data_IF_452208531180
#
_entry.id   IF_452208531180
#
_cell.length_a   1.000
_cell.length_b   1.000
_cell.length_c   1.000
_cell.angle_alpha   90.00
_cell.angle_beta   90.00
_cell.angle_gamma   90.00
#
_symmetry.space_group_name_H-M   'P 1'
#
loop_
_entity.id
_entity.type
_entity.pdbx_description
1 polymer ?
#
# COMPACT_ATOMS: atom_id res chain seq x y z
N UNK A 1 25.60 -1.28 -18.77
CA UNK A 1 24.45 -1.67 -17.62
C UNK A 1 23.95 -1.21 -16.93
N UNK A 2 23.04 0.21 -16.93
CA UNK A 2 22.23 0.90 -15.73
C UNK A 2 21.16 0.06 -14.47
N UNK A 3 21.92 -0.15 -13.74
CA UNK A 3 21.57 -0.60 -12.75
C UNK A 3 20.19 -0.15 -11.78
N UNK A 4 18.89 -0.79 -12.93
CA UNK A 4 17.60 -0.27 -12.70
C UNK A 4 17.25 -0.63 -10.67
N UNK A 5 18.58 -0.45 -9.91
CA UNK A 5 17.58 -0.28 -8.66
C UNK A 5 16.68 0.08 -7.75
N UNK A 6 16.27 0.05 -6.95
CA UNK A 6 15.25 1.04 -6.11
C UNK A 6 16.39 1.75 -5.42
N UNK A 7 16.21 2.90 -5.78
CA UNK A 7 17.11 4.30 -5.03
C UNK A 7 16.38 4.29 -3.61
N UNK A 8 17.48 4.79 -2.30
CA UNK A 8 16.92 5.46 -1.45
C UNK A 8 15.58 6.29 -2.22
N UNK A 9 14.73 6.26 -1.17
CA UNK A 9 13.46 7.38 -1.19
C UNK A 9 14.08 8.83 -0.68
N UNK A 10 13.86 9.65 -1.94
CA UNK A 10 13.55 10.77 -1.43
C UNK A 10 12.55 11.24 -0.33
N UNK A 11 12.92 12.81 1.11
CA UNK A 11 11.69 12.57 1.82
C UNK A 11 10.40 13.26 1.24
N UNK A 12 10.61 13.71 -0.24
CA UNK A 12 9.13 13.84 -0.30
C UNK A 12 8.45 12.90 -1.08
N UNK A 13 8.81 11.98 -1.40
CA UNK A 13 8.65 10.52 -1.97
C UNK A 13 7.55 9.15 -0.57
N UNK A 14 8.50 10.04 0.72
CA UNK A 14 7.37 9.33 1.79
C UNK A 14 6.40 10.03 2.29
N UNK A 15 6.23 11.32 1.32
CA UNK A 15 4.86 12.05 1.75
C UNK A 15 3.73 11.75 0.62
N UNK A 16 4.58 11.60 -0.68
CA UNK A 16 3.37 11.29 -2.10
C UNK A 16 3.19 9.87 -2.06
N UNK A 17 3.93 9.05 -1.77
CA UNK A 17 3.27 7.44 -2.18
C UNK A 17 2.27 7.55 -1.27
N UNK A 18 2.01 7.38 0.70
CA UNK A 18 1.49 7.78 1.43
C UNK A 18 0.19 8.15 0.93
N UNK A 19 0.32 9.92 0.66
CA UNK A 19 -0.67 10.61 0.07
C UNK A 19 -2.32 10.15 -1.35
N UNK A 20 -1.23 9.63 -2.03
CA UNK A 20 -2.08 8.70 -3.45
C UNK A 20 -2.26 7.44 -2.88
N UNK A 21 -1.94 6.81 -1.81
CA UNK A 21 -2.71 5.09 -1.77
C UNK A 21 -3.65 5.85 -1.21
N UNK A 22 -4.08 6.72 0.11
CA UNK A 22 -4.85 7.04 1.31
C UNK A 22 -5.72 7.89 0.51
N UNK A 23 -5.44 8.45 -0.80
CA UNK A 23 -6.61 9.83 -1.56
C UNK A 23 -7.34 8.36 -1.94
N UNK A 24 -6.62 7.83 -2.58
CA UNK A 24 -7.73 6.53 -4.02
C UNK A 24 -8.24 5.31 -3.31
N UNK A 25 -8.08 5.44 -1.52
CA UNK A 25 -8.68 4.92 -1.41
C UNK A 25 -10.05 4.92 -0.79
N UNK A 26 -10.37 5.95 -0.56
CA UNK A 26 -11.55 6.74 -0.71
C UNK A 26 -12.44 6.46 -1.74
N UNK A 27 -12.12 6.45 -2.91
CA UNK A 27 -12.61 5.99 -4.31
C UNK A 27 -13.03 4.47 -4.36
N UNK A 28 -11.73 3.54 -3.78
CA UNK A 28 -11.84 2.05 -3.77
C UNK A 28 -13.48 1.85 -2.79
N UNK A 29 -13.54 3.09 -1.37
CA UNK A 29 -14.87 2.51 -0.50
C UNK A 29 -15.84 3.16 -1.70
N UNK A 30 -15.71 4.42 -1.93
CA UNK A 30 -17.07 5.47 -3.02
C UNK A 30 -17.54 3.90 -3.75
N UNK A 31 -16.82 3.30 -4.60
CA UNK A 31 -17.29 1.87 -5.41
C UNK A 31 -17.51 1.04 -5.13
N UNK A 32 -17.84 0.59 -3.81
CA UNK A 32 -18.15 -0.47 -2.90
C UNK A 32 -19.41 -0.23 -2.38
N UNK A 33 -19.54 0.96 -1.68
CA UNK A 33 -20.89 1.46 -1.25
C UNK A 33 -22.16 1.49 -2.30
N UNK A 34 -21.43 2.10 -3.64
CA UNK A 34 -22.03 2.02 -4.95
C UNK A 34 -22.54 0.39 -5.55
N UNK A 35 -22.24 -0.46 -4.64
CA UNK A 35 -21.68 -1.96 -5.32
C UNK A 35 -20.89 -2.05 -6.98
N UNK A 36 -20.03 -1.54 -7.48
CA UNK A 36 -19.44 -1.17 -8.54
C UNK A 36 -18.02 -1.94 -8.33
N UNK A 37 -17.89 -3.67 -8.24
CA UNK A 37 -17.31 -4.24 -7.89
C UNK A 37 -16.00 -3.83 -9.16
N UNK A 38 -15.92 -4.36 -9.91
CA UNK A 38 -14.83 -4.20 -11.75
C UNK A 38 -14.15 -2.78 -11.41
N UNK A 39 -14.95 -1.56 -10.68
CA UNK A 39 -14.22 -0.24 -10.53
C UNK A 39 -13.52 -0.57 -9.43
N UNK A 40 -14.05 -0.80 -7.99
CA UNK A 40 -13.33 -0.96 -7.26
C UNK A 40 -12.23 -1.84 -6.96
N UNK A 41 -11.98 -2.90 -7.73
CA UNK A 41 -10.69 -3.63 -8.11
C UNK A 41 -10.20 -3.46 -8.58
N UNK A 42 -10.56 -2.69 -9.86
CA UNK A 42 -9.56 -1.72 -11.21
C UNK A 42 -8.91 -0.56 -10.56
N UNK A 43 -9.31 -0.11 -9.18
CA UNK A 43 -8.64 0.85 -8.52
C UNK A 43 -7.48 0.20 -7.94
N UNK A 44 -8.18 -0.56 -7.19
CA UNK A 44 -6.69 -1.57 -5.91
C UNK A 44 -5.59 -1.64 -6.97
N UNK A 45 -5.93 -2.49 -8.01
CA UNK A 45 -5.01 -2.93 -9.03
C UNK A 45 -3.96 -2.20 -10.06
N UNK A 46 -4.73 -0.79 -9.95
CA UNK A 46 -4.01 -0.33 -10.91
C UNK A 46 -3.38 1.02 -10.19
N UNK A 47 -3.50 1.24 -8.64
CA UNK A 47 -3.18 2.79 -8.17
C UNK A 47 -2.75 1.91 -6.73
N UNK A 48 -3.28 1.53 -5.76
CA UNK A 48 -3.04 1.08 -4.19
C UNK A 48 -2.04 0.04 -4.29
N UNK A 49 -2.27 -1.32 -5.12
CA UNK A 49 -0.96 -2.08 -5.37
C UNK A 49 0.15 -1.50 -5.70
N UNK A 50 0.03 -0.94 -6.62
CA UNK A 50 1.57 -0.43 -7.07
C UNK A 50 2.36 0.44 -6.34
N UNK A 51 1.31 1.47 -5.31
CA UNK A 51 2.14 2.33 -4.04
C UNK A 51 2.50 1.21 -2.68
N UNK A 52 1.22 -0.14 -2.56
CA UNK A 52 1.93 -0.67 -1.49
C UNK A 52 3.14 -1.12 -1.57
N UNK A 53 3.40 -2.03 -2.97
CA UNK A 53 4.32 -2.77 -3.63
C UNK A 53 5.55 -1.90 -3.70
N UNK A 54 5.14 -0.55 -3.99
CA UNK A 54 6.40 1.12 -3.95
C UNK A 54 6.69 0.98 -2.36
N UNK A 55 5.91 1.12 -1.46
CA UNK A 55 6.59 0.99 0.16
C UNK A 55 7.23 0.00 0.52
N UNK A 56 6.63 -1.28 0.42
CA UNK A 56 7.25 -2.85 0.70
C UNK A 56 8.75 -2.66 -0.13
N UNK A 57 8.95 -1.80 -1.31
CA UNK A 57 10.50 -1.66 -1.80
C UNK A 57 11.40 -1.07 -0.69
N UNK A 58 10.61 -0.16 -0.46
CA UNK A 58 11.63 0.94 0.13
C UNK A 58 11.71 0.33 1.79
N UNK A 59 11.15 -0.18 2.47
CA UNK A 59 11.07 -1.29 3.40
C UNK A 59 12.52 -2.09 3.23
N UNK A 60 12.03 -3.16 2.25
CA UNK A 60 13.20 -3.85 2.05
C UNK A 60 14.21 -2.93 1.53
N UNK A 61 14.89 -1.97 0.61
CA UNK A 61 15.93 -1.53 0.81
C UNK A 61 16.52 -0.81 2.42
N UNK A 62 15.41 -0.23 3.35
CA UNK A 62 15.28 0.32 4.23
C UNK A 62 16.41 -1.00 5.36
N UNK A 63 16.11 -2.14 5.27
CA UNK A 63 16.16 -2.88 6.12
C UNK A 63 17.66 -3.64 5.34
N UNK A 64 18.02 -3.69 4.44
CA UNK A 64 18.92 -4.54 3.71
C UNK A 64 20.21 -3.58 2.91
N UNK A 65 19.52 -1.99 2.91
CA UNK A 65 20.46 -1.42 2.48
C UNK A 65 19.93 -1.12 0.90
N UNK A 66 20.39 0.25 0.44
CA UNK A 66 19.88 0.66 -1.01
C UNK A 66 21.61 0.45 -1.88
N UNK A 67 21.12 0.49 -3.03
CA UNK A 67 20.52 0.19 -3.71
C UNK A 67 20.28 -1.27 -3.89
N UNK A 68 18.92 -1.43 -4.21
CA UNK A 68 18.43 -2.82 -4.22
C UNK A 68 17.74 -3.37 -5.51
N UNK A 69 17.91 -4.26 -6.28
CA UNK A 69 17.58 -4.70 -7.42
C UNK A 69 16.46 -5.91 -7.32
N UNK A 70 15.03 -5.24 -7.24
CA UNK A 70 13.84 -5.92 -6.88
C UNK A 70 12.92 -6.88 -8.33
N UNK A 71 13.85 -6.74 -9.24
CA UNK A 71 13.60 -6.48 -10.64
C UNK A 71 12.44 -6.15 -11.58
N UNK A 72 11.82 -6.60 -12.69
CA UNK A 72 10.71 -6.17 -12.93
C UNK A 72 9.22 -6.41 -12.51
N UNK A 73 8.52 -5.97 -11.87
CA UNK A 73 6.71 -6.00 -11.64
C UNK A 73 7.29 -6.83 -9.93
N UNK A 74 8.59 -5.96 -9.42
CA UNK A 74 9.36 -6.13 -7.87
C UNK A 74 8.97 -8.29 -7.66
N UNK A 75 9.25 -8.74 -8.52
CA UNK A 75 9.12 -10.32 -8.51
C UNK A 75 10.10 -10.68 -7.40
N UNK A 76 11.04 -10.43 -6.73
CA UNK A 76 11.98 -10.72 -5.50
C UNK A 76 11.66 -10.41 -4.45
N UNK A 77 10.12 -9.10 -4.58
CA UNK A 77 9.93 -8.72 -3.12
C UNK A 77 9.67 -10.06 -2.08
N UNK A 78 8.86 -11.00 -2.09
CA UNK A 78 8.72 -11.97 -1.39
C UNK A 78 9.67 -12.91 -1.07
N UNK A 79 10.37 -12.59 -1.59
CA UNK A 79 11.72 -13.00 -1.10
C UNK A 79 12.38 -12.10 0.08
N UNK A 80 12.50 -11.32 0.25
CA UNK A 80 12.93 -10.23 0.93
C UNK A 80 12.12 -9.89 1.86
N UNK A 81 10.97 -10.33 2.00
CA UNK A 81 9.88 -9.64 2.50
C UNK A 81 9.86 -11.27 4.27
N UNK A 82 9.21 -10.72 5.10
CA UNK A 82 8.92 -11.99 5.92
C UNK A 82 8.11 -12.66 5.53
N UNK A 83 7.77 -14.17 6.03
CA UNK A 83 6.55 -14.75 5.18
C UNK A 83 5.07 -14.83 5.98
N UNK A 84 5.15 -13.30 7.08
CA UNK A 84 4.04 -12.84 7.10
C UNK A 84 3.54 -11.77 6.03
N UNK A 85 4.46 -10.77 6.11
CA UNK A 85 4.30 -9.66 4.52
C UNK A 85 4.46 -10.26 3.07
N UNK A 86 4.62 -11.14 3.35
CA UNK A 86 4.68 -12.18 2.03
C UNK A 86 2.85 -12.77 1.84
N UNK A 87 2.77 -13.29 2.75
CA UNK A 87 1.20 -13.73 3.58
C UNK A 87 0.17 -12.70 2.83
N UNK A 88 0.47 -11.69 3.44
CA UNK A 88 -0.28 -10.80 3.77
C UNK A 88 -0.69 -9.98 2.26
N UNK A 89 0.70 -9.72 1.31
CA UNK A 89 0.90 -9.18 0.52
C UNK A 89 0.15 -10.29 -0.62
N UNK A 90 -0.13 -11.45 -0.68
CA UNK A 90 -0.77 -12.44 -1.48
C UNK A 90 -2.32 -12.70 -0.93
N UNK A 91 -2.97 -11.86 0.24
CA UNK A 91 -3.85 -11.96 0.45
C UNK A 91 -4.81 -10.93 -0.34
N UNK A 92 -4.00 -9.48 -0.33
CA UNK A 92 -4.30 -8.57 -0.92
C UNK A 92 -5.06 -8.85 -2.37
N UNK A 93 -4.38 -10.29 -2.92
CA UNK A 93 -5.17 -10.65 -4.72
C UNK A 93 -6.55 -11.33 -4.26
N UNK A 94 -7.15 -11.21 -3.29
CA UNK A 94 -8.52 -11.86 -3.12
C UNK A 94 -9.88 -11.08 -3.29
N UNK A 95 -9.94 -10.63 -4.42
CA UNK A 95 -11.17 -9.55 -4.87
C UNK A 95 -12.21 -10.46 -5.65
N UNK A 96 -12.98 -11.34 -5.39
CA UNK A 96 -13.72 -12.53 -5.71
C UNK A 96 -15.45 -11.58 -5.43
N UNK A 97 -15.94 -10.35 -4.57
CA UNK A 97 -16.76 -10.26 -3.97
C UNK A 97 -16.39 -8.88 -3.32
N UNK A 98 -17.88 -8.57 -3.45
CA UNK A 98 -17.59 -6.60 -2.71
C UNK A 98 -16.89 -6.60 -1.22
N UNK A 99 -18.02 -7.77 -0.32
CA UNK A 99 -17.46 -8.07 0.88
C UNK A 99 -15.75 -8.23 0.93
N UNK A 100 -15.38 -9.24 0.15
CA UNK A 100 -13.90 -9.49 0.12
C UNK A 100 -13.06 -8.70 -0.28
N UNK A 101 -13.40 -7.68 -1.23
CA UNK A 101 -12.84 -6.66 -1.77
C UNK A 101 -12.60 -5.62 -0.18
N UNK A 102 -13.93 -5.06 0.35
CA UNK A 102 -13.87 -4.05 1.94
C UNK A 102 -12.64 -4.88 2.68
N UNK A 103 -12.90 -6.41 2.67
CA UNK A 103 -11.48 -6.85 4.00
C UNK A 103 -10.02 -6.55 3.13
N UNK A 104 -10.27 -7.09 1.83
CA UNK A 104 -9.08 -6.75 1.34
C UNK A 104 -8.38 -5.04 1.46
N UNK A 105 -9.22 -4.27 1.01
CA UNK A 105 -8.90 -2.79 1.17
C UNK A 105 -8.79 -2.14 2.74
N UNK A 106 -9.26 -3.38 3.38
CA UNK A 106 -8.67 -2.54 5.02
C UNK A 106 -7.46 -3.26 5.75
N UNK A 107 -7.85 -4.38 4.95
CA UNK A 107 -5.82 -4.94 5.42
C UNK A 107 -4.82 -4.40 4.70
N UNK A 108 -4.66 -3.72 3.20
CA UNK A 108 -4.14 -3.01 2.78
C UNK A 108 -4.15 -2.05 3.64
N UNK A 109 -4.83 -1.34 4.29
CA UNK A 109 -4.60 0.04 4.59
C UNK A 109 -3.93 -0.05 6.23
N UNK A 110 -4.27 -1.36 6.68
CA UNK A 110 -3.67 -1.81 7.81
C UNK A 110 -1.67 -2.15 7.43
N UNK A 111 -1.69 -2.41 6.78
CA UNK A 111 -0.34 -3.08 6.06
C UNK A 111 0.32 -1.92 5.61
N UNK A 112 -0.08 -1.13 4.61
CA UNK A 112 0.81 0.04 4.45
C UNK A 112 0.29 0.94 5.76
N UNK A 113 0.22 1.24 6.64
CA UNK A 113 0.57 2.13 7.90
C UNK A 113 1.59 1.26 8.56
N UNK A 114 1.29 0.33 8.97
CA UNK A 114 2.49 -0.31 9.68
C UNK A 114 4.21 -0.33 8.65
N UNK A 115 4.31 -0.49 7.31
CA UNK A 115 5.45 -0.60 6.39
C UNK A 115 5.86 0.88 6.00
N UNK A 116 4.40 1.99 6.27
CA UNK A 116 5.35 3.39 6.44
C UNK A 116 5.83 3.62 7.70
N UNK A 117 5.37 3.33 8.44
CA UNK A 117 6.17 3.47 9.90
C UNK A 117 6.75 2.84 10.27
N UNK A 118 7.26 1.91 9.91
CA UNK A 118 8.62 0.93 10.39
C UNK A 118 9.70 1.85 8.99
N UNK A 119 9.40 2.05 8.23
CA UNK A 119 10.06 2.73 7.19
C UNK A 119 10.46 4.61 7.78
N UNK A 120 9.72 4.89 8.38
CA UNK A 120 9.99 6.60 8.78
C UNK A 120 10.82 6.12 10.08
N UNK A 121 10.26 5.10 10.83
CA UNK A 121 11.84 4.82 12.19
C UNK A 121 13.41 4.27 11.20
N UNK A 122 13.13 3.54 10.22
CA UNK A 122 14.69 3.15 10.07
C UNK A 122 14.89 4.03 9.29
N UNK A 123 14.82 5.15 9.24
CA UNK A 123 15.38 6.83 8.49
C UNK A 123 15.21 8.11 9.17
N UNK A 124 14.88 7.82 10.27
CA UNK A 124 14.82 8.95 10.71
C UNK A 124 13.62 10.18 10.24
N UNK A 125 12.88 10.04 10.15
CA UNK A 125 12.04 10.82 9.06
C UNK A 125 10.34 10.67 9.67
N UNK A 126 9.71 11.53 9.65
CA UNK A 126 8.46 12.05 10.21
C UNK A 126 7.50 11.12 10.01
N UNK A 127 6.61 10.24 10.04
CA UNK A 127 5.53 9.81 9.67
C UNK A 127 4.30 10.55 9.73
N UNK A 128 3.89 10.55 8.33
CA UNK A 128 2.62 11.24 8.02
C UNK A 128 1.57 10.90 8.33
N UNK A 129 0.42 11.04 9.44
CA UNK A 129 -0.69 10.63 10.00
C UNK A 129 -2.01 10.81 8.99
N UNK A 130 -2.41 10.29 7.89
CA UNK A 130 -2.88 10.04 7.25
C UNK A 130 -4.10 8.65 7.33
N UNK A 131 -3.51 7.60 8.13
CA UNK A 131 -4.21 6.61 8.33
C UNK A 131 -5.65 6.65 9.18
N UNK A 132 -5.09 7.24 10.04
CA UNK A 132 -6.80 7.34 11.30
C UNK A 132 -7.91 8.53 10.56
N UNK A 133 -7.38 9.58 9.75
CA UNK A 133 -8.26 10.42 9.53
C UNK A 133 -9.01 9.81 8.52
N UNK A 134 -8.27 9.06 7.27
CA UNK A 134 -9.34 8.32 6.27
C UNK A 134 -10.05 7.40 6.87
N UNK A 135 -9.63 6.65 7.63
CA UNK A 135 -10.38 5.62 8.08
C UNK A 135 -11.79 5.71 9.02
N UNK A 136 -11.28 7.44 9.81
CA UNK A 136 -12.98 7.63 10.55
C UNK A 136 -13.24 8.29 8.89
N UNK A 137 -13.34 8.50 8.32
CA UNK A 137 -13.61 8.97 6.84
C UNK A 137 -14.53 7.50 6.54
N UNK A 138 -13.67 6.94 6.52
CA UNK A 138 -14.66 5.43 5.57
C UNK A 138 -15.82 5.01 6.67
N UNK A 139 -15.53 5.12 8.10
CA UNK A 139 -16.57 4.25 8.83
C UNK A 139 -17.68 5.91 8.84
N UNK A 140 -17.87 7.02 8.59
CA UNK A 140 -19.11 7.84 8.23
C UNK A 140 -19.51 7.89 6.98
N UNK A 141 -18.82 7.44 5.91
CA UNK A 141 -19.28 7.22 4.41
C UNK A 141 -20.29 5.98 4.26
N UNK A 142 -19.59 4.71 5.91
CA UNK A 142 -20.94 3.42 5.90
C UNK A 142 -22.23 4.24 7.02
N UNK A 143 -22.43 4.78 7.57
CA UNK A 143 -23.10 5.54 8.22
C UNK A 143 -24.42 6.32 7.58
N UNK A 144 -23.63 7.14 6.33
CA UNK A 144 -24.75 7.59 5.35
C UNK A 144 -25.41 7.25 4.54
N UNK A 145 -25.50 5.76 4.09
CA UNK A 145 -25.88 5.08 3.17
C UNK A 145 -26.42 4.31 3.64
#
# INVERSE_FOLDING_TARGET
MKCFGYKHPLPNLLRIVPMNFYFVSTYVKKGLLRKELLYANGLLEQILRPELLRMLGYLVGARAGFPINLNKQMKRLPQLLSADETQRLYQTYRLESLEQTQIVLNEMMVFFEEVLQEVCQLRDYPAPNFYETIKLYHQTMETVV
#
